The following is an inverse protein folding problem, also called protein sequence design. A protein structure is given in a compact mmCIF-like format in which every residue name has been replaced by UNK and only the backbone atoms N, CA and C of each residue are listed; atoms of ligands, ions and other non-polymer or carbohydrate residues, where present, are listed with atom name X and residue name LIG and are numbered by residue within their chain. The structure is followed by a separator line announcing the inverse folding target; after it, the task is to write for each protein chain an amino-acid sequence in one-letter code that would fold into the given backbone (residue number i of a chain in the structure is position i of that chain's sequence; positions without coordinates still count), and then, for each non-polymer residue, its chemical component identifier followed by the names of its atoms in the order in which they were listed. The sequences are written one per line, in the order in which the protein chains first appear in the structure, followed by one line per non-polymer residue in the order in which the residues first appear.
data_IF_846690481607
#
_entry.id   IF_846690481607
#
_cell.length_a   1.000
_cell.length_b   1.000
_cell.length_c   1.000
_cell.angle_alpha   90.00
_cell.angle_beta   90.00
_cell.angle_gamma   90.00
#
_symmetry.space_group_name_H-M   'P 1'
#
loop_
_entity.id
_entity.type
_entity.pdbx_description
1 polymer ?
#
# COMPACT_ATOMS: atom_id res chain seq x y z
N UNK A 1 -4.78 -22.47 -21.64
CA UNK A 1 -3.88 -22.18 -22.45
C UNK A 1 -2.53 -21.22 -22.92
N UNK A 2 -2.90 -19.79 -22.31
CA UNK A 2 -2.15 -18.67 -22.40
C UNK A 2 -1.19 -18.64 -21.09
N UNK A 3 -1.92 -19.05 -20.07
CA UNK A 3 -0.71 -19.38 -18.92
C UNK A 3 -0.04 -20.15 -18.93
N UNK A 4 0.09 -21.53 -19.82
CA UNK A 4 0.50 -22.71 -19.85
C UNK A 4 1.91 -22.17 -21.02
N UNK A 5 1.90 -21.36 -21.68
CA UNK A 5 2.42 -21.06 -22.84
C UNK A 5 3.94 -19.96 -22.37
N UNK A 6 3.65 -19.41 -21.45
CA UNK A 6 3.90 -18.09 -20.89
C UNK A 6 5.02 -19.01 -19.73
N UNK A 7 4.74 -19.91 -18.80
CA UNK A 7 5.85 -21.00 -18.20
C UNK A 7 6.92 -21.48 -18.64
N UNK A 8 6.34 -21.68 -20.11
CA UNK A 8 6.73 -22.66 -20.83
C UNK A 8 7.75 -21.82 -21.73
N UNK A 9 7.68 -20.56 -22.33
CA UNK A 9 8.53 -19.32 -22.50
C UNK A 9 9.53 -19.34 -22.02
N UNK A 10 9.39 -18.66 -20.36
CA UNK A 10 10.30 -18.25 -19.24
C UNK A 10 11.38 -19.47 -18.79
N UNK A 11 10.53 -20.86 -19.02
CA UNK A 11 11.65 -21.71 -18.65
C UNK A 11 13.05 -22.15 -20.31
N UNK A 12 12.07 -21.74 -21.23
CA UNK A 12 12.41 -21.96 -21.96
C UNK A 12 14.14 -20.59 -22.35
N UNK A 13 13.15 -19.37 -22.17
CA UNK A 13 14.37 -18.75 -22.03
C UNK A 13 15.86 -18.71 -20.97
N UNK A 14 15.56 -18.99 -19.69
CA UNK A 14 16.32 -19.67 -18.60
C UNK A 14 16.92 -20.63 -19.59
N UNK A 15 16.88 -21.68 -20.09
CA UNK A 15 17.17 -22.72 -20.65
C UNK A 15 18.44 -22.16 -21.51
N UNK A 16 17.76 -21.30 -22.88
CA UNK A 16 19.26 -20.73 -23.30
C UNK A 16 19.73 -19.95 -23.20
N UNK A 17 19.68 -19.15 -22.12
CA UNK A 17 20.68 -18.25 -21.50
C UNK A 17 21.55 -19.22 -20.64
N UNK A 18 21.18 -20.47 -20.23
CA UNK A 18 22.32 -21.15 -19.56
C UNK A 18 23.52 -22.27 -20.45
N UNK A 19 22.69 -22.52 -22.12
CA UNK A 19 22.96 -22.50 -23.04
C UNK A 19 23.76 -21.82 -23.68
N UNK A 20 23.90 -20.24 -23.86
CA UNK A 20 24.59 -19.70 -24.22
C UNK A 20 25.32 -18.71 -23.76
N UNK A 21 25.85 -19.03 -22.65
CA UNK A 21 27.28 -18.86 -21.93
C UNK A 21 27.65 -20.09 -22.30
N UNK A 22 28.38 -19.95 -23.00
CA UNK A 22 29.54 -21.19 -23.91
C UNK A 22 30.09 -22.14 -22.94
N UNK A 23 29.79 -23.34 -23.24
CA UNK A 23 30.31 -24.46 -23.14
C UNK A 23 32.39 -24.52 -23.39
N UNK A 24 32.74 -23.82 -23.30
CA UNK A 24 34.12 -22.96 -23.82
C UNK A 24 35.06 -23.02 -23.03
N UNK A 25 34.92 -22.45 -21.36
CA UNK A 25 35.66 -22.41 -20.71
C UNK A 25 35.27 -22.13 -18.91
N UNK A 26 34.54 -23.29 -18.89
CA UNK A 26 34.19 -23.64 -17.54
C UNK A 26 35.48 -24.35 -16.96
N UNK A 27 36.30 -23.79 -16.22
CA UNK A 27 36.88 -24.97 -15.20
C UNK A 27 35.85 -25.48 -14.32
N UNK A 28 36.25 -26.86 -13.77
CA UNK A 28 34.92 -27.51 -12.91
C UNK A 28 35.22 -26.81 -11.65
N UNK A 29 34.03 -25.70 -11.46
CA UNK A 29 33.15 -25.13 -10.73
C UNK A 29 32.31 -26.32 -10.48
N UNK A 30 31.84 -26.58 -9.29
CA UNK A 30 31.02 -27.26 -8.94
C UNK A 30 29.63 -26.72 -8.55
N UNK A 31 29.47 -26.16 -9.81
CA UNK A 31 27.91 -25.64 -9.54
C UNK A 31 26.81 -26.04 -9.38
N UNK A 32 26.09 -25.70 -8.10
CA UNK A 32 24.98 -26.75 -7.51
C UNK A 32 23.92 -26.32 -8.41
N UNK A 33 23.23 -26.84 -9.57
CA UNK A 33 22.27 -26.56 -10.47
C UNK A 33 20.91 -26.36 -9.24
N UNK A 34 20.77 -26.61 -8.09
CA UNK A 34 19.73 -27.03 -7.17
C UNK A 34 19.69 -25.54 -6.61
N UNK A 35 20.85 -24.91 -6.08
CA UNK A 35 21.39 -23.89 -5.37
C UNK A 35 20.85 -22.60 -7.00
N UNK A 36 21.53 -22.63 -8.13
CA UNK A 36 21.62 -21.90 -9.08
C UNK A 36 19.75 -21.94 -9.47
N UNK A 37 18.55 -23.14 -9.28
CA UNK A 37 17.71 -22.89 -9.45
C UNK A 37 16.69 -21.90 -8.63
N UNK A 38 17.24 -22.56 -6.62
CA UNK A 38 16.75 -21.53 -5.61
C UNK A 38 17.03 -20.14 -5.87
N UNK A 39 18.18 -19.65 -6.54
CA UNK A 39 18.61 -18.24 -6.38
C UNK A 39 17.66 -17.50 -7.91
N UNK A 40 17.72 -18.57 -8.91
CA UNK A 40 16.42 -17.77 -9.82
C UNK A 40 15.05 -18.19 -9.39
N UNK A 41 14.48 -18.86 -8.52
CA UNK A 41 13.58 -19.09 -8.47
C UNK A 41 12.84 -17.69 -7.09
N UNK A 42 13.69 -17.68 -6.66
CA UNK A 42 13.83 -16.15 -5.39
C UNK A 42 14.02 -14.82 -6.65
N UNK A 43 14.69 -14.38 -7.22
CA UNK A 43 14.78 -13.49 -7.83
C UNK A 43 13.29 -13.67 -8.72
N UNK A 44 12.56 -14.25 -9.19
CA UNK A 44 11.34 -14.42 -10.39
C UNK A 44 10.47 -14.15 -9.11
N UNK A 45 10.27 -14.38 -7.68
CA UNK A 45 9.42 -14.28 -6.50
C UNK A 45 9.31 -13.17 -6.13
N UNK A 46 10.87 -12.57 -6.01
CA UNK A 46 11.21 -10.98 -5.96
C UNK A 46 10.68 -9.78 -7.03
N UNK A 47 10.68 -10.31 -7.97
CA UNK A 47 9.67 -9.43 -9.05
C UNK A 47 8.37 -9.69 -9.51
N UNK A 48 7.72 -10.80 -8.80
CA UNK A 48 6.79 -11.03 -8.67
C UNK A 48 5.86 -9.81 -7.86
N UNK A 49 6.24 -9.97 -6.62
CA UNK A 49 6.03 -9.06 -5.36
C UNK A 49 5.86 -8.08 -5.89
N UNK A 50 7.28 -7.24 -6.60
CA UNK A 50 7.54 -5.92 -6.65
C UNK A 50 6.72 -5.49 -8.06
N UNK A 51 6.13 -6.46 -8.83
CA UNK A 51 4.55 -6.59 -9.81
C UNK A 51 3.49 -6.25 -9.14
N UNK A 52 3.21 -6.65 -8.17
CA UNK A 52 2.16 -6.41 -7.10
C UNK A 52 1.95 -5.80 -7.19
N UNK A 53 3.10 -5.24 -6.02
CA UNK A 53 3.00 -3.47 -5.71
C UNK A 53 2.84 -2.55 -6.25
N UNK A 54 3.35 -2.77 -7.80
CA UNK A 54 3.14 -1.59 -8.88
C UNK A 54 1.65 -1.79 -8.89
N UNK A 55 0.74 -2.87 -9.20
CA UNK A 55 -0.58 -2.77 -9.28
C UNK A 55 -1.30 -2.72 -8.27
N UNK A 56 -0.70 -2.70 -6.97
CA UNK A 56 -2.02 -1.86 -5.97
C UNK A 56 -1.30 -0.13 -5.93
N UNK A 57 -0.45 0.34 -6.35
CA UNK A 57 -0.28 1.46 -6.65
C UNK A 57 -0.94 1.93 -7.61
N UNK A 58 -1.25 1.13 -8.94
CA UNK A 58 -1.94 1.99 -9.96
C UNK A 58 -3.51 1.63 -9.68
N UNK A 59 -4.07 0.45 -8.98
CA UNK A 59 -5.35 0.54 -8.91
C UNK A 59 -6.14 1.08 -7.83
N UNK A 60 -4.81 1.58 -6.88
CA UNK A 60 -5.49 2.84 -5.76
C UNK A 60 -5.43 4.24 -6.32
N UNK A 61 -4.36 4.73 -6.98
CA UNK A 61 -4.45 5.78 -7.81
C UNK A 61 -5.86 6.27 -8.76
N UNK A 62 -6.12 4.82 -9.57
CA UNK A 62 -7.53 4.95 -10.13
C UNK A 62 -8.91 4.58 -9.78
N UNK A 63 -8.57 4.65 -8.56
CA UNK A 63 -10.02 3.72 -7.52
C UNK A 63 -10.23 2.62 -7.82
N UNK A 64 -9.45 1.62 -8.19
CA UNK A 64 -9.99 0.34 -8.51
C UNK A 64 -9.87 -0.23 -7.35
N UNK A 65 -10.21 -0.30 -6.65
CA UNK A 65 -10.02 -0.88 -4.96
C UNK A 65 -10.80 -2.06 -4.72
N UNK A 66 -11.98 -2.65 -5.37
CA UNK A 66 -12.80 -3.78 -5.64
C UNK A 66 -11.70 -4.50 -6.72
N UNK A 67 -11.32 -4.08 -7.63
CA UNK A 67 -10.15 -4.85 -8.14
C UNK A 67 -9.02 -5.16 -7.43
N UNK A 68 -8.55 -4.34 -7.12
CA UNK A 68 -7.42 -4.76 -6.30
C UNK A 68 -7.43 -5.98 -4.66
N UNK A 69 -8.59 -5.55 -4.44
CA UNK A 69 -8.70 -6.57 -3.48
C UNK A 69 -9.17 -7.82 -3.69
N UNK A 70 -9.67 -7.94 -5.07
CA UNK A 70 -10.03 -9.45 -6.01
C UNK A 70 -9.35 -9.89 -6.37
N UNK A 71 -7.95 -9.16 -6.71
CA UNK A 71 -7.38 -9.95 -7.97
C UNK A 71 -5.35 -10.21 -6.98
N UNK A 72 -5.39 -8.88 -6.63
CA UNK A 72 -3.75 -9.25 -5.57
C UNK A 72 -3.94 -9.55 -4.04
N UNK A 73 -4.68 -9.37 -3.08
CA UNK A 73 -5.44 -9.57 -2.19
C UNK A 73 -5.72 -10.89 -1.52
N UNK A 74 -4.97 -11.98 -0.44
CA UNK A 74 -5.28 -13.24 -0.52
C UNK A 74 -6.92 -13.82 -0.52
N UNK A 75 -6.84 -15.16 -0.95
CA UNK A 75 -8.16 -15.74 -1.31
C UNK A 75 -8.82 -16.97 -0.35
N UNK A 76 -7.48 -17.33 0.05
CA UNK A 76 -7.82 -19.12 0.49
C UNK A 76 -8.57 -18.17 2.31
N UNK A 77 -9.11 -18.47 2.87
CA UNK A 77 -10.16 -18.64 3.97
C UNK A 77 -9.24 -17.99 4.91
N UNK A 78 -7.91 -19.26 5.18
CA UNK A 78 -7.62 -18.84 6.61
C UNK A 78 -6.54 -17.81 6.45
N UNK A 79 -5.92 -17.99 5.54
CA UNK A 79 -4.96 -16.23 4.95
C UNK A 79 -6.46 -14.73 4.89
N UNK A 80 -7.69 -15.46 4.94
CA UNK A 80 -8.21 -14.01 5.04
C UNK A 80 -8.26 -13.51 6.15
N UNK A 81 -8.95 -14.77 6.59
CA UNK A 81 -8.98 -14.33 8.12
C UNK A 81 -8.31 -13.91 9.38
N UNK A 82 -6.66 -13.92 8.91
CA UNK A 82 -5.33 -13.18 9.22
C UNK A 82 -5.25 -12.10 8.56
N UNK A 83 -5.68 -11.67 7.56
CA UNK A 83 -5.39 -10.33 6.85
C UNK A 83 -5.60 -9.57 7.29
N UNK A 84 -4.39 -7.95 7.11
CA UNK A 84 -4.78 -7.12 8.00
C UNK A 84 -4.16 -5.96 7.08
N UNK A 85 -5.00 -4.54 7.43
CA UNK A 85 -4.94 -3.39 7.00
C UNK A 85 -4.12 -2.49 7.79
N UNK A 86 -3.05 -2.06 8.05
CA UNK A 86 -2.48 -1.22 9.11
C UNK A 86 -2.63 0.30 8.73
N UNK A 87 -2.50 1.07 9.68
CA UNK A 87 -2.71 2.57 9.78
C UNK A 87 -2.04 2.82 11.10
N UNK A 88 -1.19 3.95 11.38
CA UNK A 88 -0.79 4.59 12.54
C UNK A 88 -1.54 4.22 13.88
N UNK A 89 -3.02 4.55 13.41
CA UNK A 89 -4.16 4.35 14.48
C UNK A 89 -4.85 2.90 14.53
N UNK A 90 -4.15 2.09 14.03
CA UNK A 90 -4.68 0.62 14.09
C UNK A 90 -4.84 0.15 12.89
N UNK A 91 -5.75 -1.27 13.06
CA UNK A 91 -5.72 -2.39 12.10
C UNK A 91 -7.00 -2.60 11.50
N UNK A 92 -7.36 -2.81 10.67
CA UNK A 92 -8.57 -3.67 10.02
C UNK A 92 -8.20 -5.17 9.87
N UNK A 93 -8.91 -6.19 10.43
CA UNK A 93 -8.32 -7.64 10.68
C UNK A 93 -9.52 -8.38 9.95
N UNK A 94 -8.71 -9.42 9.31
CA UNK A 94 -9.62 -9.90 7.90
C UNK A 94 -10.24 -9.39 7.08
N UNK A 95 -10.15 -9.92 6.01
CA UNK A 95 -10.77 -9.78 4.18
C UNK A 95 -11.80 -8.70 4.30
N UNK A 96 -12.78 -9.30 5.16
CA UNK A 96 -14.03 -8.67 5.18
C UNK A 96 -14.02 -7.10 5.61
N UNK A 97 -13.59 -7.13 7.00
CA UNK A 97 -12.98 -5.63 7.62
C UNK A 97 -12.12 -4.77 6.89
N UNK A 98 -11.59 -5.42 6.08
CA UNK A 98 -10.39 -4.76 4.94
C UNK A 98 -11.19 -4.38 4.01
N UNK A 99 -12.01 -5.09 3.54
CA UNK A 99 -13.47 -4.46 1.94
C UNK A 99 -14.16 -3.47 2.77
N UNK A 100 -14.88 -3.28 3.91
CA UNK A 100 -15.71 -2.38 4.40
C UNK A 100 -14.86 -1.07 3.98
N UNK A 101 -13.84 -1.29 5.04
CA UNK A 101 -12.55 0.14 5.05
C UNK A 101 -12.32 0.53 3.57
N UNK A 102 -11.79 -0.41 2.97
CA UNK A 102 -10.72 -0.09 1.38
C UNK A 102 -11.84 0.22 0.37
N UNK A 103 -12.39 -0.83 0.03
CA UNK A 103 -13.37 -0.77 -0.75
C UNK A 103 -15.09 0.22 -0.43
N UNK A 104 -15.73 -0.32 0.62
CA UNK A 104 -17.06 0.93 0.64
C UNK A 104 -16.49 2.28 1.06
N UNK A 105 -15.49 2.35 2.01
CA UNK A 105 -14.85 3.57 2.66
C UNK A 105 -14.58 4.48 1.94
N UNK A 106 -13.95 4.45 0.54
CA UNK A 106 -13.43 5.01 -0.77
C UNK A 106 -14.77 5.30 -1.49
N UNK A 107 -15.68 4.32 -2.05
CA UNK A 107 -17.28 4.84 -2.39
C UNK A 107 -17.54 5.39 -2.01
N UNK A 108 -17.70 5.98 -0.44
CA UNK A 108 -18.31 6.71 -0.02
C UNK A 108 -17.77 8.02 0.04
N UNK A 109 -16.75 8.20 0.64
CA UNK A 109 -15.38 9.35 -0.07
C UNK A 109 -15.89 9.87 -1.61
N UNK A 110 -15.76 9.00 -2.37
CA UNK A 110 -15.95 9.19 -3.50
C UNK A 110 -16.89 9.95 -4.49
N UNK A 111 -18.23 9.60 -3.62
CA UNK A 111 -19.14 10.44 -3.94
C UNK A 111 -19.89 11.57 -2.76
N UNK A 112 -18.79 11.28 -1.91
CA UNK A 112 -19.12 13.39 -1.61
C UNK A 112 -18.10 13.39 -2.24
N UNK A 113 -17.56 13.86 -2.69
CA UNK A 113 -16.01 14.44 -3.42
C UNK A 113 -17.06 14.87 -5.09
N UNK A 114 -17.65 13.64 -5.42
CA UNK A 114 -18.42 14.18 -6.69
C UNK A 114 -19.61 14.78 -6.66
N UNK A 115 -20.22 14.78 -5.72
CA UNK A 115 -21.39 15.77 -5.27
C UNK A 115 -21.06 17.16 -4.88
N UNK A 116 -19.81 17.18 -3.91
CA UNK A 116 -19.43 18.47 -3.99
C UNK A 116 -18.87 18.92 -5.18
N UNK A 117 -18.28 18.34 -5.89
CA UNK A 117 -17.63 18.94 -7.57
C UNK A 117 -18.84 19.56 -8.34
N UNK A 118 -20.12 18.71 -8.22
CA UNK A 118 -21.18 18.87 -9.16
C UNK A 118 -21.72 20.08 -8.62
N UNK A 119 -21.77 20.50 -7.19
CA UNK A 119 -22.35 21.87 -6.32
C UNK A 119 -21.46 23.33 -6.69
N UNK A 120 -20.56 22.93 -6.88
CA UNK A 120 -19.28 24.07 -7.23
C UNK A 120 -19.31 24.07 -8.83
N UNK A 121 -19.87 23.08 -9.35
CA UNK A 121 -19.78 23.58 -10.90
C UNK A 121 -21.43 23.60 -11.86
N UNK A 122 -22.34 24.21 -10.66
CA UNK A 122 -23.26 24.55 -11.17
C UNK A 122 -24.22 23.26 -12.07
N UNK A 123 -23.36 21.63 -11.26
CA UNK A 123 -24.52 21.06 -12.02
C UNK A 123 -25.31 20.14 -11.40
N UNK A 124 -26.52 20.11 -11.94
CA UNK A 124 -27.88 19.45 -11.73
C UNK A 124 -27.76 18.52 -11.53
N UNK A 125 -28.02 17.49 -10.62
CA UNK A 125 -28.19 16.70 -10.29
C UNK A 125 -29.64 16.05 -8.95
N UNK A 126 -30.38 16.83 -9.30
CA UNK A 126 -32.04 16.70 -8.29
C UNK A 126 -32.39 15.43 -9.15
N UNK A 127 -32.41 14.22 -7.94
CA UNK A 127 -33.40 13.24 -8.45
C UNK A 127 -32.66 11.91 -9.28
N UNK A 128 -30.73 12.24 -9.49
CA UNK A 128 -29.75 11.26 -9.46
C UNK A 128 -29.84 10.24 -8.18
N UNK A 129 -29.41 9.06 -8.25
CA UNK A 129 -28.83 8.00 -7.39
C UNK A 129 -27.84 8.13 -7.24
N UNK A 130 -27.19 7.95 -5.93
CA UNK A 130 -25.93 7.87 -5.76
C UNK A 130 -25.15 6.93 -6.33
N UNK A 131 -25.67 6.01 -7.13
CA UNK A 131 -24.77 5.24 -7.79
C UNK A 131 -25.04 5.51 -9.83
N UNK A 132 -25.76 6.48 -9.76
CA UNK A 132 -25.54 6.96 -11.15
C UNK A 132 -24.51 8.71 -11.35
N UNK A 133 -24.54 8.97 -9.45
CA UNK A 133 -23.39 10.36 -9.26
C UNK A 133 -21.94 9.58 -9.50
N UNK A 134 -21.91 8.40 -8.88
CA UNK A 134 -20.34 7.47 -9.10
C UNK A 134 -20.29 7.34 -10.19
N UNK A 135 -20.80 6.77 -11.09
CA UNK A 135 -20.93 6.42 -12.61
C UNK A 135 -20.05 7.39 -13.34
N UNK A 136 -20.91 8.67 -13.11
CA UNK A 136 -20.61 9.78 -13.99
C UNK A 136 -19.69 10.51 -13.93
N UNK A 137 -19.35 10.79 -12.69
CA UNK A 137 -18.41 12.03 -11.54
C UNK A 137 -17.96 11.24 -10.71
N UNK A 138 -17.80 10.00 -10.98
CA UNK A 138 -16.94 9.17 -9.67
C UNK A 138 -15.11 9.32 -9.67
N UNK A 139 -14.33 9.93 -9.12
CA UNK A 139 -12.98 10.33 -9.12
C UNK A 139 -13.05 11.86 -9.66
N UNK A 140 -14.09 12.52 -10.16
CA UNK A 140 -13.91 13.80 -10.72
C UNK A 140 -13.54 15.07 -9.57
N UNK A 141 -12.26 15.52 -10.46
CA UNK A 141 -11.82 16.35 -9.26
C UNK A 141 -10.93 15.84 -7.62
N UNK A 142 -10.33 14.56 -7.87
CA UNK A 142 -9.43 13.87 -7.08
C UNK A 142 -7.96 13.60 -7.33
N UNK A 143 -7.32 13.73 -7.21
CA UNK A 143 -5.98 13.57 -7.49
C UNK A 143 -5.17 12.44 -6.16
N UNK A 144 -5.40 11.55 -6.64
CA UNK A 144 -4.28 10.36 -5.55
C UNK A 144 -3.59 9.81 -6.33
N UNK A 145 -1.93 10.28 -5.86
CA UNK A 145 -0.61 9.73 -6.65
C UNK A 145 0.23 9.45 -5.63
N UNK A 146 0.40 8.04 -5.67
CA UNK A 146 1.55 7.48 -4.82
C UNK A 146 2.04 6.29 -5.81
N UNK A 147 3.47 6.72 -5.33
CA UNK A 147 4.84 5.68 -5.65
C UNK A 147 5.04 5.10 -4.54
N UNK A 148 5.34 3.44 -5.42
CA UNK A 148 6.26 2.86 -4.28
C UNK A 148 7.96 2.89 -4.65
N UNK A 149 8.97 3.36 -4.11
CA UNK A 149 10.37 3.38 -4.15
C UNK A 149 11.19 2.68 -3.08
N UNK A 150 12.51 2.57 -3.38
CA UNK A 150 13.41 1.78 -2.76
C UNK A 150 12.86 0.58 -2.02
N UNK A 151 12.27 -0.43 -2.51
CA UNK A 151 12.09 -2.29 -2.34
C UNK A 151 13.10 -2.85 -1.41
N UNK A 152 12.87 -3.44 -0.93
CA UNK A 152 13.37 -3.85 0.52
C UNK A 152 12.53 -5.39 -0.06
N UNK A 153 12.88 -6.65 -0.52
CA UNK A 153 12.10 -7.59 -0.56
C UNK A 153 12.72 -8.86 -0.23
N UNK A 154 12.66 -9.59 0.96
CA UNK A 154 13.28 -10.85 1.91
C UNK A 154 12.12 -12.14 1.43
N UNK A 155 12.04 -12.39 0.55
CA UNK A 155 11.31 -14.09 0.71
C UNK A 155 12.14 -15.11 1.07
N UNK A 156 11.04 -15.74 2.05
CA UNK A 156 11.88 -17.01 3.19
C UNK A 156 12.26 -17.46 2.04
N UNK A 157 13.42 -18.92 2.96
CA UNK A 157 13.89 -19.64 2.28
C UNK A 157 13.06 -20.74 2.08
N UNK A 158 11.89 -21.33 2.19
CA UNK A 158 10.98 -22.06 1.96
C UNK A 158 10.12 -21.40 1.24
N UNK A 159 10.29 -19.95 0.13
CA UNK A 159 9.45 -19.66 -0.72
C UNK A 159 8.09 -19.31 -0.55
N UNK A 160 7.67 -19.65 0.19
CA UNK A 160 6.39 -19.69 0.77
C UNK A 160 5.23 -18.08 1.39
N UNK A 161 6.32 -17.23 1.69
CA UNK A 161 6.07 -16.03 2.14
C UNK A 161 7.18 -15.13 1.72
N UNK A 162 6.57 -13.52 2.49
CA UNK A 162 7.79 -12.38 2.07
C UNK A 162 7.56 -11.00 2.68
N UNK A 163 8.57 -10.90 3.70
CA UNK A 163 8.90 -9.45 4.28
C UNK A 163 9.18 -8.58 3.51
N UNK A 164 8.13 -7.62 3.22
CA UNK A 164 8.56 -6.53 2.21
C UNK A 164 8.35 -5.30 2.86
N UNK A 165 9.23 -3.82 2.15
CA UNK A 165 9.17 -2.45 2.76
C UNK A 165 9.97 -1.62 1.22
N UNK A 166 8.87 -0.84 1.41
CA UNK A 166 8.62 0.27 0.50
C UNK A 166 8.72 1.93 1.13
N UNK A 167 9.04 2.90 0.73
CA UNK A 167 9.00 3.99 0.39
C UNK A 167 7.36 4.39 -0.67
N UNK A 168 6.70 5.31 0.34
CA UNK A 168 5.52 6.07 -0.67
C UNK A 168 5.65 7.26 -0.71
N UNK A 169 6.01 7.99 -1.49
CA UNK A 169 5.99 9.15 -0.97
C UNK A 169 4.55 9.45 -2.67
N UNK A 170 3.28 10.55 -1.82
CA UNK A 170 2.29 10.86 -2.40
C UNK A 170 1.71 12.03 -2.64
N UNK A 171 0.86 12.38 -3.22
CA UNK A 171 -0.12 13.59 -2.98
C UNK A 171 -1.68 13.40 -3.23
N UNK A 172 -2.45 13.88 -2.44
CA UNK A 172 -3.89 14.08 -2.68
C UNK A 172 -4.22 15.32 -2.72
N UNK A 173 -4.94 15.10 -3.21
CA UNK A 173 -5.77 16.88 -3.39
C UNK A 173 -7.55 16.31 -3.86
N UNK A 174 -8.32 17.26 -3.46
CA UNK A 174 -9.47 17.07 -4.03
C UNK A 174 -10.13 18.15 -4.19
N UNK A 175 -11.47 18.93 -5.32
CA UNK A 175 -11.97 19.75 -5.76
C UNK A 175 -12.16 20.63 -4.50
N UNK A 176 -11.63 21.74 -4.64
CA UNK A 176 -12.11 22.24 -2.98
C UNK A 176 -11.37 22.66 -2.28
N UNK A 177 -10.51 21.62 -1.88
CA UNK A 177 -9.68 21.39 -1.12
C UNK A 177 -8.26 21.63 -0.68
N UNK A 178 -7.34 22.10 -0.28
CA UNK A 178 -6.52 22.00 0.26
C UNK A 178 -5.26 20.58 -0.51
N UNK A 179 -4.66 21.04 -1.87
CA UNK A 179 -3.83 19.55 -1.62
C UNK A 179 -2.85 19.11 -0.77
N UNK A 180 -2.37 17.65 0.11
CA UNK A 180 -1.19 17.42 0.43
C UNK A 180 -0.60 16.91 0.24
N UNK A 181 0.85 16.69 0.71
CA UNK A 181 1.98 16.01 0.05
C UNK A 181 2.05 15.05 1.36
N UNK A 182 2.17 13.56 1.26
CA UNK A 182 2.05 12.68 1.78
C UNK A 182 3.70 11.76 1.96
N UNK A 183 4.19 11.87 2.91
CA UNK A 183 5.23 10.42 2.50
C UNK A 183 4.83 9.54 3.74
N UNK A 184 5.23 8.23 3.28
CA UNK A 184 4.57 7.11 3.79
C UNK A 184 6.03 6.20 3.34
N UNK A 185 5.58 5.00 4.29
CA UNK A 185 6.01 4.22 4.26
C UNK A 185 5.13 2.86 4.39
N UNK A 186 5.39 1.70 3.29
CA UNK A 186 4.59 0.28 3.22
C UNK A 186 5.72 -0.75 3.87
N UNK A 187 5.15 -1.47 4.83
CA UNK A 187 5.46 -3.02 5.50
C UNK A 187 4.15 -4.02 4.73
N UNK A 188 4.80 -4.65 3.59
CA UNK A 188 3.78 -6.00 3.39
C UNK A 188 4.24 -7.04 3.86
N UNK A 189 3.66 -7.81 4.29
CA UNK A 189 3.73 -9.25 3.93
C UNK A 189 2.87 -10.27 2.82
N UNK A 190 3.57 -11.16 2.06
CA UNK A 190 3.52 -11.64 1.13
C UNK A 190 2.98 -13.47 1.27
N UNK A 191 1.68 -14.22 0.75
CA UNK A 191 2.16 -15.33 0.99
C UNK A 191 1.49 -15.94 -0.30
N UNK A 192 2.05 -16.90 -0.67
CA UNK A 192 1.80 -17.97 -1.53
C UNK A 192 0.52 -18.77 -1.52
N UNK A 193 -0.77 -18.83 -2.27
CA UNK A 193 -1.79 -19.06 -2.65
C UNK A 193 -1.70 -19.90 -4.26
N UNK A 194 -1.73 -21.65 -3.66
CA UNK A 194 -1.84 -22.49 -5.72
C UNK A 194 -0.38 -22.05 -5.98
N UNK A 195 0.77 -21.47 -5.31
CA UNK A 195 2.02 -20.94 -6.11
C UNK A 195 1.78 -19.68 -7.03
N UNK A 196 0.77 -18.48 -6.60
CA UNK A 196 0.70 -17.69 -6.77
C UNK A 196 0.85 -16.30 -5.53
N UNK A 197 1.47 -15.38 -5.92
CA UNK A 197 1.78 -14.37 -4.38
C UNK A 197 0.54 -13.87 -4.72
N UNK A 198 0.21 -13.40 -2.99
CA UNK A 198 -0.73 -12.62 -2.88
C UNK A 198 -0.06 -11.62 -1.91
N UNK A 199 -1.29 -10.26 -1.82
CA UNK A 199 -0.84 -9.44 -0.47
C UNK A 199 -1.44 -10.02 0.85
N UNK A 200 -1.21 -9.74 1.82
CA UNK A 200 -1.22 -10.46 3.21
C UNK A 200 -1.86 -9.74 4.04
N UNK A 201 -0.74 -8.83 4.75
CA UNK A 201 -0.67 -8.09 5.61
C UNK A 201 0.00 -6.71 4.78
N UNK A 202 -0.76 -5.33 4.96
CA UNK A 202 -0.38 -4.13 4.46
C UNK A 202 -0.53 -3.50 5.66
N UNK A 203 0.82 -2.61 5.99
CA UNK A 203 1.00 -1.57 7.17
C UNK A 203 1.39 -0.53 6.20
N UNK A 204 0.75 0.72 6.25
CA UNK A 204 0.99 1.95 6.07
C UNK A 204 1.41 2.69 7.15
N UNK A 205 2.91 3.20 7.07
CA UNK A 205 3.33 3.92 7.85
C UNK A 205 3.21 5.38 7.60
N UNK A 206 2.58 6.63 7.86
CA UNK A 206 2.36 7.59 7.57
C UNK A 206 3.67 8.31 8.10
N UNK A 207 4.56 8.94 7.76
CA UNK A 207 5.30 9.49 8.65
C UNK A 207 5.92 11.09 8.97
N UNK A 208 4.42 11.66 7.31
CA UNK A 208 4.35 13.19 7.05
C UNK A 208 3.27 13.50 6.24
N UNK A 209 2.13 14.55 6.88
CA UNK A 209 1.29 14.63 6.00
C UNK A 209 1.37 16.59 5.74
N UNK A 210 1.46 16.77 4.84
CA UNK A 210 1.69 18.38 5.02
C UNK A 210 1.16 19.06 3.64
N UNK A 211 0.17 20.39 4.33
CA UNK A 211 -0.62 21.04 2.89
C UNK A 211 0.58 21.63 2.05
N UNK A 212 -0.07 21.33 0.65
CA UNK A 212 0.48 22.06 -0.28
C UNK A 212 -0.37 23.38 -0.88
N UNK A 213 -0.12 24.45 -1.41
CA UNK A 213 -0.63 25.42 -2.14
C UNK A 213 -1.15 25.03 -3.30
N UNK A 214 -1.74 23.88 -3.74
CA UNK A 214 -2.45 23.70 -5.02
C UNK A 214 -3.84 23.31 -4.84
N UNK A 215 -4.40 24.25 -5.01
CA UNK A 215 -5.83 24.13 -5.30
C UNK A 215 -6.78 23.44 -6.37
N UNK A 216 -6.74 22.26 -6.44
CA UNK A 216 -8.05 21.58 -7.83
C UNK A 216 -9.20 22.17 -7.69
N UNK A 217 -9.05 22.94 -9.21
CA UNK A 217 -10.12 23.77 -9.67
C UNK A 217 -10.51 24.79 -9.08
N UNK A 218 -9.46 25.62 -7.86
CA UNK A 218 -9.69 26.73 -7.65
C UNK A 218 -9.31 28.07 -7.79
N UNK A 219 -9.16 29.48 -8.75
CA UNK A 219 -8.47 30.10 -8.80
C UNK A 219 -7.60 30.50 -7.76
N UNK A 220 -5.68 30.43 -7.79
CA UNK A 220 -5.14 30.29 -7.20
C UNK A 220 -5.03 32.11 -7.11
N UNK A 221 -5.47 32.41 -5.81
CA UNK A 221 -4.89 33.77 -5.22
C UNK A 221 -3.93 33.64 -4.49
N UNK A 222 -2.60 33.41 -5.02
CA UNK A 222 -1.56 33.43 -4.49
C UNK A 222 -0.47 33.19 -5.66
N UNK A 223 0.39 33.84 -6.04
CA UNK A 223 1.55 33.32 -6.24
C UNK A 223 2.34 32.44 -6.19
N UNK A 224 2.64 31.37 -6.97
CA UNK A 224 3.89 30.66 -7.13
C UNK A 224 5.29 31.30 -6.63
N UNK A 225 5.46 31.55 -5.50
CA UNK A 225 7.04 32.43 -5.35
C UNK A 225 7.90 30.89 -5.90
N UNK A 226 8.30 31.23 -7.03
CA UNK A 226 9.55 29.92 -7.67
C UNK A 226 10.54 29.97 -7.02
N UNK A 227 11.78 29.34 -6.45
CA UNK A 227 12.78 29.44 -6.71
C UNK A 227 13.89 30.43 -6.52
N UNK A 228 14.06 31.77 -6.00
CA UNK A 228 14.50 32.68 -6.18
C UNK A 228 14.36 34.39 -6.02
N UNK A 229 12.68 34.23 -5.20
CA UNK A 229 12.66 35.16 -5.39
C UNK A 229 12.45 35.69 -3.93
N UNK A 230 13.64 36.77 -3.26
CA UNK A 230 13.77 37.01 -1.93
C UNK A 230 12.78 38.53 -2.23
N UNK A 231 12.20 38.79 -1.07
CA UNK A 231 11.11 39.58 -1.25
C UNK A 231 10.41 39.83 0.10
N UNK A 232 10.81 40.41 1.14
CA UNK A 232 10.25 40.83 2.29
C UNK A 232 8.86 41.49 2.10
N UNK A 233 7.71 40.40 2.78
CA UNK A 233 6.43 41.54 3.61
C UNK A 233 6.34 40.71 4.83
N UNK A 234 6.87 41.84 5.59
CA UNK A 234 6.28 42.01 7.12
C UNK A 234 4.94 42.12 7.14
N UNK A 235 4.07 40.95 7.60
CA UNK A 235 2.65 40.98 7.42
C UNK A 235 2.49 40.47 8.54
N UNK A 236 2.03 41.14 9.88
CA UNK A 236 1.19 40.60 11.21
C UNK A 236 0.12 39.45 11.07
N UNK A 237 0.56 38.45 11.39
CA UNK A 237 -0.34 37.35 11.26
C UNK A 237 -1.10 37.08 12.51
N UNK A 238 -2.13 38.02 12.65
CA UNK A 238 -3.26 37.79 13.75
C UNK A 238 -4.14 36.40 13.79
N UNK A 239 -3.97 35.84 14.51
CA UNK A 239 -4.77 34.71 14.21
C UNK A 239 -4.37 33.51 14.99
N UNK A 240 -4.63 33.15 16.34
CA UNK A 240 -4.56 31.88 16.36
C UNK A 240 -5.79 31.08 15.92
N UNK A 241 -5.06 30.19 15.02
CA UNK A 241 -6.16 29.40 15.01
C UNK A 241 -5.15 27.85 15.31
N UNK A 242 -4.93 27.80 16.40
CA UNK A 242 -4.54 26.80 17.03
C UNK A 242 -5.46 25.12 17.13
N UNK A 243 -6.22 25.29 15.98
CA UNK A 243 -7.48 23.97 15.49
C UNK A 243 -6.31 23.05 14.65
N UNK A 244 -5.36 22.32 15.24
CA UNK A 244 -5.19 21.41 13.79
C UNK A 244 -6.05 20.76 13.82
N UNK A 245 -6.38 20.61 12.52
CA UNK A 245 -7.17 19.96 11.60
C UNK A 245 -7.14 18.48 11.85
N UNK A 246 -7.80 17.79 12.94
CA UNK A 246 -7.22 16.08 13.10
C UNK A 246 -7.61 15.74 12.00
N UNK A 247 -6.29 15.01 11.30
CA UNK A 247 -6.12 14.16 10.05
C UNK A 247 -7.02 13.62 9.92
N UNK A 248 -8.61 13.42 8.79
CA UNK A 248 -8.97 11.55 9.03
C UNK A 248 -8.49 11.48 7.75
N UNK A 249 -7.37 10.70 7.72
CA UNK A 249 -6.78 9.86 6.74
C UNK A 249 -7.15 9.87 5.38
N UNK A 250 -6.69 9.03 4.39
CA UNK A 250 -6.77 8.66 2.76
C UNK A 250 -8.28 8.74 2.69
N UNK A 251 -8.39 9.77 1.53
CA UNK A 251 -9.86 9.96 1.07
C UNK A 251 -10.95 9.67 1.98
N UNK A 252 -10.89 10.69 3.00
CA UNK A 252 -11.97 10.93 3.76
C UNK A 252 -12.75 9.80 4.30
N UNK A 253 -12.69 8.90 3.96
CA UNK A 253 -13.32 7.82 4.12
C UNK A 253 -13.42 7.29 6.10
N UNK A 254 -12.61 7.93 6.58
CA UNK A 254 -12.13 7.76 8.02
C UNK A 254 -13.20 8.44 8.92
N UNK A 255 -13.84 9.14 8.47
CA UNK A 255 -14.91 9.52 9.53
C UNK A 255 -15.54 8.76 10.18
N UNK A 256 -16.12 7.45 9.55
CA UNK A 256 -16.83 6.60 10.50
C UNK A 256 -16.45 5.15 10.77
N UNK A 257 -15.57 4.80 9.70
CA UNK A 257 -14.50 3.38 10.52
C UNK A 257 -13.99 3.40 11.37
N UNK A 258 -14.47 2.30 12.33
CA UNK A 258 -13.84 1.84 13.46
C UNK A 258 -13.08 0.93 13.39
N UNK A 259 -11.93 1.16 13.92
CA UNK A 259 -10.17 -0.05 13.19
C UNK A 259 -10.79 -1.46 14.31
N UNK A 260 -10.38 -2.57 14.11
CA UNK A 260 -11.13 -3.47 14.89
C UNK A 260 -9.98 -3.48 16.18
N UNK A 261 -8.71 -2.84 15.77
CA UNK A 261 -7.90 -2.71 16.45
C UNK A 261 -6.75 -1.16 16.84
N UNK A 262 -6.90 -0.76 17.87
CA UNK A 262 -6.45 0.39 17.75
C UNK A 262 -5.51 0.93 18.15
N UNK A 263 -4.05 0.51 17.56
CA UNK A 263 -2.45 0.90 17.88
C UNK A 263 -1.72 0.42 17.44
N UNK A 264 -0.67 0.54 16.52
CA UNK A 264 0.25 0.33 16.28
C UNK A 264 1.44 0.47 17.03
N UNK A 265 2.25 -0.01 18.57
CA UNK A 265 2.65 0.63 19.38
C UNK A 265 4.11 0.45 18.91
N UNK A 266 4.35 0.34 17.60
CA UNK A 266 5.93 0.08 17.41
C UNK A 266 6.82 0.99 16.64
N UNK A 267 5.56 1.95 16.11
CA UNK A 267 5.56 3.01 15.33
C UNK A 267 5.84 4.11 16.02
N UNK A 268 6.86 4.91 15.32
CA UNK A 268 6.45 6.32 16.02
C UNK A 268 6.76 7.56 14.67
N UNK A 269 5.89 8.32 14.77
CA UNK A 269 5.93 9.19 13.40
C UNK A 269 6.82 10.36 13.72
N UNK A 270 7.25 10.78 12.88
CA UNK A 270 7.94 11.81 12.94
C UNK A 270 7.90 12.74 13.93
N UNK A 271 8.84 13.17 14.51
CA UNK A 271 8.90 14.00 15.47
C UNK A 271 10.37 14.29 15.11
N UNK A 272 10.55 15.90 16.07
CA UNK A 272 12.01 16.59 16.34
C UNK A 272 13.01 15.53 17.07
N UNK A 273 12.31 15.11 17.79
CA UNK A 273 13.34 14.18 18.57
C UNK A 273 12.90 12.87 18.47
N UNK A 274 12.12 12.05 17.38
CA UNK A 274 12.22 10.84 16.88
C UNK A 274 14.15 10.67 16.18
N UNK A 275 14.47 9.49 16.84
CA UNK A 275 15.41 8.97 16.47
C UNK A 275 15.64 8.12 15.48
N UNK A 276 16.41 8.05 14.28
CA UNK A 276 16.70 7.13 13.37
C UNK A 276 16.61 5.99 12.91
N UNK A 277 17.57 5.33 14.14
CA UNK A 277 17.18 4.18 14.36
C UNK A 277 15.54 3.47 14.81
N UNK A 278 15.00 4.18 15.16
CA UNK A 278 13.26 3.95 15.37
C UNK A 278 12.29 3.34 14.13
N UNK A 279 13.10 3.45 12.47
CA UNK A 279 12.70 2.90 11.76
C UNK A 279 13.24 1.40 11.45
N UNK A 280 13.92 1.28 12.16
CA UNK A 280 15.03 0.12 11.37
C UNK A 280 14.41 -1.10 12.01
N UNK A 281 13.45 -0.74 13.32
CA UNK A 281 12.60 -1.66 13.58
C UNK A 281 12.06 -2.56 12.49
N UNK A 282 11.56 -1.92 11.14
CA UNK A 282 10.05 -1.68 10.62
C UNK A 282 10.91 -2.88 9.54
N UNK A 283 12.55 -2.61 9.48
CA UNK A 283 12.95 -3.11 7.89
C UNK A 283 13.37 -4.95 7.80
N UNK A 284 12.64 -5.59 6.78
CA UNK A 284 12.62 -6.49 6.62
C UNK A 284 13.77 -7.77 6.83
N UNK A 285 14.18 -8.31 7.39
CA UNK A 285 15.33 -9.38 7.94
C UNK A 285 15.32 -10.53 6.58
N UNK A 286 16.31 -11.15 6.58
CA UNK A 286 16.03 -12.67 6.12
C UNK A 286 16.04 -13.49 6.81
N UNK A 287 14.94 -14.89 6.61
CA UNK A 287 14.52 -15.42 7.69
C UNK A 287 13.65 -16.90 7.36
N UNK A 288 13.95 -17.87 7.53
CA UNK A 288 13.75 -19.14 7.33
C UNK A 288 12.65 -19.45 6.65
N UNK A 289 10.89 -19.28 7.59
CA UNK A 289 9.96 -19.78 7.93
C UNK A 289 8.74 -18.56 7.81
N UNK A 290 7.48 -18.35 8.04
CA UNK A 290 6.88 -17.39 8.61
C UNK A 290 6.66 -17.85 9.91
N UNK A 291 6.33 -16.57 11.11
CA UNK A 291 6.46 -16.47 12.29
C UNK A 291 5.61 -15.49 12.58
N UNK A 292 4.17 -15.54 13.45
CA UNK A 292 3.72 -14.60 14.20
C UNK A 292 4.23 -14.01 14.45
N UNK A 293 5.29 -14.22 15.56
CA UNK A 293 6.14 -13.79 16.96
C UNK A 293 7.02 -12.83 15.97
N UNK A 294 7.44 -12.85 14.83
CA UNK A 294 8.84 -12.34 14.66
C UNK A 294 8.26 -11.19 13.35
N UNK A 295 8.16 -10.66 13.89
CA UNK A 295 8.27 -9.26 12.75
C UNK A 295 7.67 -8.68 11.85
N UNK A 296 6.09 -9.29 12.07
CA UNK A 296 5.55 -9.21 10.66
C UNK A 296 4.76 -8.17 10.74
N UNK A 297 4.26 -7.33 9.55
CA UNK A 297 3.72 -6.19 9.05
C UNK A 297 2.32 -6.25 10.07
N UNK A 298 1.66 -7.73 10.14
CA UNK A 298 0.32 -7.21 10.49
C UNK A 298 0.42 -7.10 12.00
N UNK A 299 -0.74 -7.70 12.93
CA UNK A 299 -1.09 -8.11 14.41
C UNK A 299 0.25 -8.84 14.70
N UNK A 300 0.02 -8.50 15.86
CA UNK A 300 0.63 -9.64 17.14
C UNK A 300 -0.13 -10.83 16.87
N UNK A 301 0.73 -12.11 17.48
CA UNK A 301 -0.06 -13.29 18.13
C UNK A 301 -0.82 -12.88 18.83
N UNK A 302 -0.51 -12.22 19.97
CA UNK A 302 -1.24 -11.91 20.98
C UNK A 302 -2.65 -10.85 20.79
N UNK A 303 -2.43 -10.17 19.61
CA UNK A 303 -3.27 -9.11 19.23
C UNK A 303 -4.64 -10.21 18.36
N UNK A 304 -3.64 -10.76 17.38
CA UNK A 304 -4.54 -11.98 16.72
C UNK A 304 -5.40 -12.80 17.79
N UNK A 305 -5.29 -13.61 19.13
CA UNK A 305 -5.69 -14.48 20.14
C UNK A 305 -6.76 -13.05 20.61
N UNK A 306 -6.51 -11.98 20.63
CA UNK A 306 -7.35 -11.20 21.58
C UNK A 306 -8.06 -10.97 20.71
N UNK A 307 -9.02 -10.81 19.22
CA UNK A 307 -9.80 -11.00 18.31
C UNK A 307 -10.56 -11.78 18.48
N UNK A 308 -10.06 -13.36 19.11
CA UNK A 308 -10.68 -14.22 18.73
C UNK A 308 -9.97 -15.53 17.59
N UNK A 309 -9.09 -14.65 17.17
CA UNK A 309 -8.39 -15.58 15.71
C UNK A 309 -7.42 -16.59 16.15
N UNK A 310 -8.22 -17.73 15.29
CA UNK A 310 -7.44 -18.79 15.47
C UNK A 310 -6.13 -19.09 14.81
N UNK A 311 -4.73 -19.02 14.78
CA UNK A 311 -3.88 -18.97 14.02
C UNK A 311 -3.32 -20.23 14.24
N UNK A 312 -3.56 -21.33 14.94
CA UNK A 312 -3.44 -22.55 14.72
C UNK A 312 -4.04 -22.97 13.94
N UNK A 313 -5.50 -22.68 12.86
CA UNK A 313 -5.48 -23.34 11.77
C UNK A 313 -4.71 -22.84 10.92
N UNK A 314 -4.21 -21.31 10.44
CA UNK A 314 -3.36 -21.00 9.40
C UNK A 314 -2.24 -21.98 9.58
N UNK A 315 -1.60 -22.45 10.42
CA UNK A 315 -0.16 -23.31 10.62
C UNK A 315 -0.78 -24.46 10.38
N UNK A 316 -1.35 -24.99 10.30
CA UNK A 316 -2.24 -26.28 10.20
C UNK A 316 -2.44 -26.34 8.13
N UNK A 317 -2.64 -25.12 7.77
CA UNK A 317 -2.56 -25.19 6.52
C UNK A 317 -1.36 -24.87 5.60
N UNK A 318 -0.74 -24.31 6.36
CA UNK A 318 0.61 -24.66 5.68
C UNK A 318 1.85 -24.82 6.34
#
# INVERSE_FOLDING_TARGET
MKKTIRILLSLACVAALVLSLGVGALAKSDIDLEEVAAMAQKACDQQEIQNIMSWHVMYHCYGLHREEMEEIWVNEPENRATASFGQNQGFYVGYDSIWEAYVEGHDTSWLATAKNYCAQSDIDIEGWTDEEILEVYGGVGQLLLHVTTTAIIEVAEDGQTAKCFWYSPGMIAESGQTGNTIWEAYGVDFVKEDGEWKMWHLHMFTDFMGGFYLTLGGKTSGGMGGPGGGGGASGEASGDSSEQQEWKGEGGAQASSKHDYLYSPQYKEFSHDRLRSDMEIFLPKAYDEWSFDDGNYGPTREEYESFGIDLDAWYDAH
#
